data_IF_834104974046
#
_entry.id   IF_834104974046
#
_cell.length_a   1.000
_cell.length_b   1.000
_cell.length_c   1.000
_cell.angle_alpha   90.00
_cell.angle_beta   90.00
_cell.angle_gamma   90.00
#
_symmetry.space_group_name_H-M   'P 1'
#
loop_
_entity.id
_entity.type
_entity.pdbx_description
1 polymer ?
#
# COMPACT_ATOMS: atom_id res chain seq x y z
N UNK A 1 17.05 -4.55 17.09
CA UNK A 1 16.71 -3.55 15.83
C UNK A 1 14.96 -3.48 16.36
N UNK A 2 14.84 -2.16 16.40
CA UNK A 2 13.41 -2.31 16.46
C UNK A 2 12.70 -1.56 15.76
N UNK A 3 11.32 -1.77 15.58
CA UNK A 3 10.80 -1.13 14.68
C UNK A 3 10.08 0.23 15.53
N UNK A 4 9.77 1.35 14.98
CA UNK A 4 9.23 2.54 15.07
C UNK A 4 7.67 2.61 14.52
N UNK A 5 7.16 2.27 15.87
CA UNK A 5 5.55 2.30 16.16
C UNK A 5 5.14 3.88 15.76
N UNK A 6 4.13 4.36 15.10
CA UNK A 6 3.66 5.73 14.60
C UNK A 6 2.01 5.62 14.60
N UNK A 7 1.55 6.67 15.03
CA UNK A 7 -0.26 6.82 15.15
C UNK A 7 -0.71 8.10 14.88
N UNK A 8 -1.28 8.15 13.93
CA UNK A 8 -2.26 9.47 13.49
C UNK A 8 -3.83 9.12 13.28
N UNK A 9 -4.69 10.44 13.70
CA UNK A 9 -5.80 9.50 13.59
C UNK A 9 -6.36 8.44 13.65
N UNK A 10 -6.21 7.78 14.81
CA UNK A 10 -6.48 6.33 14.84
C UNK A 10 -5.44 4.98 13.82
N UNK A 11 -5.03 5.98 12.53
CA UNK A 11 -4.40 5.37 12.05
C UNK A 11 -2.90 4.95 12.61
N UNK A 12 -2.34 3.42 12.39
CA UNK A 12 -0.89 2.91 13.19
C UNK A 12 -0.29 1.94 12.45
N UNK A 13 0.90 2.55 11.97
CA UNK A 13 1.81 1.61 11.25
C UNK A 13 2.82 1.95 11.95
N UNK A 14 4.09 0.79 11.16
CA UNK A 14 5.27 0.65 11.86
C UNK A 14 6.40 1.37 10.83
N UNK A 15 7.66 1.64 11.39
CA UNK A 15 8.64 2.17 10.35
C UNK A 15 9.73 1.63 10.76
N UNK A 16 10.99 0.84 9.87
CA UNK A 16 11.73 0.71 10.20
C UNK A 16 13.05 1.94 10.50
N UNK A 17 14.07 1.95 11.19
CA UNK A 17 15.27 3.03 10.82
C UNK A 17 15.97 2.98 10.03
N UNK A 18 16.29 1.82 9.26
CA UNK A 18 16.94 1.26 8.67
C UNK A 18 17.35 1.71 7.19
N UNK A 19 15.35 2.38 7.02
CA UNK A 19 14.98 2.75 5.94
C UNK A 19 14.57 4.33 6.09
N UNK A 20 15.59 5.06 6.79
CA UNK A 20 15.24 6.15 6.94
C UNK A 20 15.65 7.17 5.96
N UNK A 21 16.39 6.62 4.94
CA UNK A 21 16.36 7.59 3.42
C UNK A 21 15.23 7.60 2.62
N UNK A 22 13.94 6.52 2.89
CA UNK A 22 12.94 6.13 1.92
C UNK A 22 11.53 6.36 2.66
N UNK A 23 10.53 7.04 2.85
CA UNK A 23 9.60 7.29 2.79
C UNK A 23 8.65 5.57 2.84
N UNK A 24 8.38 5.14 4.12
CA UNK A 24 7.85 3.69 3.87
C UNK A 24 7.35 3.39 5.41
N UNK A 25 6.38 2.34 5.15
CA UNK A 25 5.72 2.26 6.79
C UNK A 25 4.55 0.76 6.39
N UNK A 26 5.01 -0.02 7.03
CA UNK A 26 4.21 -1.54 7.34
C UNK A 26 2.84 -0.98 7.96
N UNK A 27 1.87 -1.38 7.11
CA UNK A 27 0.59 -1.46 7.86
C UNK A 27 0.56 -1.75 9.12
N UNK A 28 -1.11 -1.54 9.74
CA UNK A 28 -1.59 -2.23 10.89
C UNK A 28 -3.01 -2.25 10.31
N UNK A 29 -4.22 -3.08 10.96
CA UNK A 29 -5.85 -3.48 10.91
C UNK A 29 -6.17 -1.60 10.78
N UNK A 30 -5.55 -1.35 11.61
CA UNK A 30 -6.08 0.22 12.31
C UNK A 30 -6.39 1.43 11.58
N UNK A 31 -7.35 2.01 11.29
CA UNK A 31 -7.48 3.44 10.64
C UNK A 31 -7.96 3.91 9.77
N UNK A 32 -8.42 2.42 8.71
CA UNK A 32 -9.25 2.70 8.14
C UNK A 32 -10.91 2.85 8.12
N UNK A 33 -11.27 2.76 7.05
CA UNK A 33 -13.21 3.18 6.83
C UNK A 33 -13.38 1.28 6.96
N UNK A 34 -12.97 0.79 6.36
CA UNK A 34 -13.51 -0.85 6.31
C UNK A 34 -14.61 -1.25 7.02
N UNK A 35 -15.58 -1.77 6.99
CA UNK A 35 -16.52 -2.31 7.49
C UNK A 35 -15.85 -4.05 8.24
N UNK A 36 -16.82 -4.48 9.26
CA UNK A 36 -16.28 -6.22 9.58
C UNK A 36 -16.68 -6.68 8.35
N UNK A 37 -16.19 -8.17 7.85
CA UNK A 37 -14.47 -8.68 8.90
C UNK A 37 -13.43 -8.15 7.99
N UNK A 38 -13.90 -6.78 7.08
CA UNK A 38 -12.21 -6.17 6.95
C UNK A 38 -11.46 -5.26 7.85
N UNK A 39 -12.58 -5.13 8.76
CA UNK A 39 -11.95 -3.96 9.83
C UNK A 39 -10.56 -3.49 10.28
N UNK A 40 -10.11 -2.49 10.12
CA UNK A 40 -10.77 -1.45 9.42
C UNK A 40 -9.63 -0.79 8.28
N UNK A 41 -8.45 -1.03 8.49
CA UNK A 41 -7.55 -0.47 6.90
C UNK A 41 -7.60 -1.45 6.15
N UNK A 42 -8.27 -2.30 5.26
CA UNK A 42 -8.26 -3.21 4.32
C UNK A 42 -7.56 -2.34 3.11
N UNK A 43 -6.20 -2.76 2.82
CA UNK A 43 -5.41 -2.58 1.89
C UNK A 43 -5.06 -3.57 0.38
N UNK A 44 -6.67 -4.14 0.44
CA UNK A 44 -6.48 -5.81 -0.49
C UNK A 44 -7.62 -5.37 -1.35
N UNK A 45 -7.39 -4.96 -2.74
CA UNK A 45 -8.39 -4.53 -3.40
C UNK A 45 -9.10 -6.34 -4.20
N UNK A 46 -10.48 -5.97 -4.67
CA UNK A 46 -11.03 -7.80 -5.07
C UNK A 46 -10.96 -8.66 -3.59
N UNK A 47 -11.40 -8.41 -2.68
CA UNK A 47 -11.57 -9.53 -1.20
C UNK A 47 -13.41 -9.18 -0.73
N UNK A 48 -13.72 -8.57 -1.44
CA UNK A 48 -15.37 -8.40 -1.41
C UNK A 48 -15.52 -6.93 -0.19
N UNK A 49 -14.64 -6.67 -0.27
CA UNK A 49 -14.88 -5.15 0.47
C UNK A 49 -15.03 -4.08 -0.56
N UNK A 50 -15.96 -2.52 -0.19
CA UNK A 50 -15.92 -1.80 -1.49
C UNK A 50 -14.75 -1.09 -1.87
N UNK A 51 -14.80 -0.78 -3.33
CA UNK A 51 -13.73 -0.60 -3.70
C UNK A 51 -12.81 0.73 -3.61
N UNK A 52 -14.32 1.82 -2.87
CA UNK A 52 -14.30 3.45 -2.38
C UNK A 52 -13.58 3.43 -1.32
N UNK A 53 -13.81 2.34 -0.30
CA UNK A 53 -13.00 1.64 1.04
C UNK A 53 -11.86 1.64 0.88
N UNK A 54 -11.04 0.33 -0.14
CA UNK A 54 -10.14 0.31 -0.12
C UNK A 54 -9.27 1.75 -0.68
N UNK A 55 -9.69 2.62 -1.90
CA UNK A 55 -9.06 3.32 -2.36
C UNK A 55 -9.10 4.91 -1.21
N UNK A 56 -10.16 4.75 -0.53
CA UNK A 56 -10.05 5.63 1.09
C UNK A 56 -8.74 4.80 1.92
N UNK A 57 -8.84 4.18 2.32
CA UNK A 57 -7.63 3.86 3.36
C UNK A 57 -6.56 3.52 2.68
N UNK A 58 -5.73 3.69 1.37
CA UNK A 58 -5.00 3.93 0.40
C UNK A 58 -4.74 5.18 1.07
N UNK A 59 -5.85 6.15 0.63
CA UNK A 59 -5.35 7.91 0.84
C UNK A 59 -5.37 8.20 1.82
N UNK A 60 -5.87 7.42 3.03
CA UNK A 60 -5.18 7.49 4.71
C UNK A 60 -3.90 7.28 4.45
N UNK A 61 -3.40 5.86 4.24
CA UNK A 61 -1.99 5.86 4.72
C UNK A 61 -0.93 6.31 4.06
N UNK A 62 -1.05 6.95 2.49
CA UNK A 62 -0.37 7.69 2.22
C UNK A 62 -0.43 8.55 2.55
N UNK A 63 -1.24 9.50 3.12
CA UNK A 63 -1.10 10.51 3.80
C UNK A 63 -0.36 10.99 4.70
N UNK A 64 -0.49 10.10 5.59
CA UNK A 64 0.13 9.76 7.27
C UNK A 64 1.64 9.78 6.56
N UNK A 65 2.24 8.49 5.45
CA UNK A 65 3.55 8.93 5.22
C UNK A 65 4.41 9.83 4.48
N UNK A 66 3.13 10.95 4.30
CA UNK A 66 3.27 12.24 3.52
C UNK A 66 4.13 11.56 1.80
N UNK A 67 3.40 10.81 1.47
CA UNK A 67 3.27 10.41 0.00
C UNK A 67 2.20 10.80 -0.50
N UNK A 68 2.76 11.70 -1.67
CA UNK A 68 1.25 11.94 -3.34
C UNK A 68 1.02 11.19 -3.80
N UNK A 69 0.61 10.18 -3.47
CA UNK A 69 -0.05 9.05 -4.43
C UNK A 69 -1.25 8.94 -4.78
N UNK A 70 -1.87 9.23 -5.68
CA UNK A 70 -2.87 8.96 -6.39
C UNK A 70 -3.33 7.68 -7.09
N UNK A 71 -2.05 7.16 -6.83
CA UNK A 71 -1.83 6.22 -8.26
C UNK A 71 -1.04 4.98 -8.36
N UNK A 72 -1.28 4.50 -6.35
CA UNK A 72 -0.22 3.23 -6.52
C UNK A 72 0.12 2.25 -7.30
N UNK A 73 1.02 1.33 -7.21
CA UNK A 73 1.48 0.36 -7.83
C UNK A 73 1.29 -0.83 -7.24
N UNK A 74 0.22 -1.79 -7.27
CA UNK A 74 0.23 -3.18 -6.73
C UNK A 74 0.82 -4.53 -7.49
N UNK A 75 0.84 -5.02 -6.65
CA UNK A 75 1.03 -6.61 -7.08
C UNK A 75 0.21 -7.70 -6.90
N UNK A 76 -0.34 -8.57 -7.55
CA UNK A 76 -0.76 -10.11 -7.10
C UNK A 76 0.34 -11.21 -7.01
N UNK A 77 1.04 -11.42 -5.65
CA UNK A 77 2.08 -13.03 -5.67
C UNK A 77 0.82 -13.93 -6.00
N UNK A 78 2.19 -14.51 -6.74
CA UNK A 78 2.06 -16.07 -7.38
C UNK A 78 3.10 -16.96 -6.44
N UNK A 79 3.61 -16.76 -5.37
CA UNK A 79 4.62 -17.50 -4.46
C UNK A 79 5.43 -18.36 -5.18
N UNK A 80 6.66 -17.52 -5.88
CA UNK A 80 7.81 -17.69 -6.77
C UNK A 80 8.48 -16.78 -6.59
N UNK A 81 9.13 -16.58 -7.82
CA UNK A 81 10.11 -15.33 -7.46
C UNK A 81 10.01 -14.28 -8.62
N UNK A 82 9.27 -14.08 -8.91
CA UNK A 82 8.43 -13.00 -9.94
C UNK A 82 9.04 -11.78 -9.64
N UNK A 83 9.57 -10.91 -10.54
CA UNK A 83 10.05 -9.50 -9.86
C UNK A 83 9.79 -8.88 -11.06
N UNK A 84 9.10 -7.62 -10.97
CA UNK A 84 8.22 -6.60 -12.03
C UNK A 84 9.30 -5.52 -11.44
N UNK A 85 9.50 -4.59 -12.70
CA UNK A 85 10.07 -3.70 -12.93
C UNK A 85 9.17 -2.51 -13.79
N UNK A 86 8.94 -1.88 -12.63
CA UNK A 86 8.00 -0.65 -12.84
C UNK A 86 7.95 0.51 -13.53
N UNK A 87 7.57 1.08 -14.04
CA UNK A 87 7.74 2.52 -14.76
C UNK A 87 6.50 3.10 -14.63
N UNK A 88 6.73 4.51 -14.52
CA UNK A 88 5.62 5.82 -14.64
C UNK A 88 4.16 4.91 -15.78
N UNK A 89 4.61 4.33 -16.52
CA UNK A 89 3.46 3.67 -17.07
C UNK A 89 2.46 2.96 -16.54
N UNK A 90 2.96 2.38 -15.20
CA UNK A 90 2.16 1.35 -14.58
C UNK A 90 1.56 1.92 -13.39
N UNK A 91 1.89 3.31 -13.11
CA UNK A 91 1.06 4.04 -12.26
C UNK A 91 -0.53 3.94 -11.79
N UNK A 92 -1.09 3.38 -10.93
CA UNK A 92 -2.30 3.30 -10.68
C UNK A 92 -2.78 1.40 -10.88
N UNK A 93 -1.94 0.92 -11.41
CA UNK A 93 -2.59 -0.90 -11.75
C UNK A 93 -2.31 -1.00 -10.61
N UNK A 94 -3.38 -1.75 -10.33
CA UNK A 94 -3.92 -3.00 -9.22
C UNK A 94 -4.89 -2.61 -7.96
N UNK A 95 -5.00 -0.93 -7.78
CA UNK A 95 -6.06 -0.33 -7.47
C UNK A 95 -6.79 0.80 -8.73
N UNK A 96 -6.22 1.49 -9.12
CA UNK A 96 -7.00 2.52 -9.91
C UNK A 96 -7.61 2.06 -11.39
N UNK A 97 -6.92 1.07 -11.80
CA UNK A 97 -6.85 0.33 -12.95
C UNK A 97 -6.49 -1.13 -12.95
N UNK A 98 -6.68 -1.70 -13.99
CA UNK A 98 -6.46 -3.14 -13.71
C UNK A 98 -5.20 -3.34 -14.15
N UNK A 99 -4.52 -4.45 -13.36
CA UNK A 99 -2.91 -4.73 -13.31
C UNK A 99 -3.31 -6.12 -14.76
N UNK A 100 -1.62 -5.84 -15.33
CA UNK A 100 -1.70 -6.57 -16.48
C UNK A 100 -0.60 -7.90 -16.17
N UNK A 101 -0.28 -8.06 -14.69
CA UNK A 101 0.82 -8.61 -14.48
C UNK A 101 0.29 -9.15 -12.91
N UNK A 102 1.09 -10.35 -13.00
CA UNK A 102 1.35 -11.37 -10.98
C UNK A 102 3.21 -10.57 -10.95
N UNK A 103 3.22 -10.68 -9.56
CA UNK A 103 4.41 -10.40 -9.16
C UNK A 103 4.46 -10.72 -7.76
N UNK A 104 5.60 -11.33 -7.49
CA UNK A 104 5.96 -11.15 -5.76
C UNK A 104 6.47 -10.09 -5.26
N UNK A 105 7.44 -9.26 -5.95
CA UNK A 105 8.46 -8.31 -5.77
C UNK A 105 8.14 -6.77 -6.74
N UNK A 106 8.12 -5.67 -6.31
CA UNK A 106 8.22 -4.61 -7.34
C UNK A 106 9.29 -4.39 -7.26
N UNK A 107 10.45 -3.73 -8.19
CA UNK A 107 11.37 -2.81 -8.41
C UNK A 107 11.14 -1.76 -9.33
N UNK A 108 11.67 -0.48 -8.63
CA UNK A 108 11.67 0.77 -9.75
C UNK A 108 12.39 1.40 -9.31
N UNK A 109 13.18 2.47 -10.20
CA UNK A 109 13.93 3.44 -10.63
C UNK A 109 13.44 4.77 -10.57
N UNK A 110 12.08 5.08 -10.45
CA UNK A 110 11.25 5.88 -10.82
C UNK A 110 11.53 6.79 -9.43
N UNK A 111 11.76 7.97 -9.45
CA UNK A 111 11.45 8.86 -8.27
C UNK A 111 9.71 9.84 -8.40
N UNK A 112 9.66 10.07 -6.63
CA UNK A 112 8.43 10.49 -6.55
C UNK A 112 6.78 9.34 -6.35
#
# INVERSE_FOLDING_TARGET
MSFVTHEQQSLVWLASPLLGGVRHGFSTRRGGVSPAPWDTLNLGPGRGDAPENVEENYRRFFAALDMDSAYPVLSRQVHRDDVRLCTAADAGKGLIRDRDYDADALITAEKG
#
